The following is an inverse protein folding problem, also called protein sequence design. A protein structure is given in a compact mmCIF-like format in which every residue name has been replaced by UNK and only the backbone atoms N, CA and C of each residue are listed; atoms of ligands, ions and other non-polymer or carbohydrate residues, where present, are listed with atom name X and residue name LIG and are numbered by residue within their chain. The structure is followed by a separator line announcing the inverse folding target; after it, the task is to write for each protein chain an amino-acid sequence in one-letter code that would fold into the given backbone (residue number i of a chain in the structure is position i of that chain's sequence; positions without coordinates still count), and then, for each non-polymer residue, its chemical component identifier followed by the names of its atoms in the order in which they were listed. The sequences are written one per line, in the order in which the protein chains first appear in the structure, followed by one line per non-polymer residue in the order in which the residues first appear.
data_IF_827832085030
#
_entry.id   IF_827832085030
#
_cell.length_a   1.000
_cell.length_b   1.000
_cell.length_c   1.000
_cell.angle_alpha   90.00
_cell.angle_beta   90.00
_cell.angle_gamma   90.00
#
_symmetry.space_group_name_H-M   'P 1'
#
loop_
_entity.id
_entity.type
_entity.pdbx_description
1 polymer ?
#
# COMPACT_ATOMS: atom_id res chain seq x y z
N UNK A 1 26.88 -6.53 -10.47
CA UNK A 1 26.46 -7.19 -9.70
C UNK A 1 24.62 -5.60 -9.27
N UNK A 2 23.86 -6.20 -9.56
CA UNK A 2 22.84 -5.34 -9.07
C UNK A 2 23.14 -4.59 -7.64
N UNK A 3 22.69 -3.51 -7.43
CA UNK A 3 22.88 -2.84 -6.40
C UNK A 3 21.93 -3.44 -5.54
N UNK A 4 21.75 -3.53 -4.56
CA UNK A 4 20.26 -3.27 -3.50
C UNK A 4 19.10 -2.13 -3.82
N UNK A 5 19.78 -0.86 -4.42
CA UNK A 5 18.74 0.28 -4.94
C UNK A 5 18.27 -0.36 -6.08
N UNK A 6 18.69 -1.01 -7.10
CA UNK A 6 18.52 -1.00 -8.32
C UNK A 6 17.37 -2.37 -8.43
N UNK A 7 17.55 -3.49 -7.56
CA UNK A 7 16.33 -4.09 -6.94
C UNK A 7 15.38 -3.24 -6.29
N UNK A 8 15.27 -2.87 -5.57
CA UNK A 8 14.71 -1.90 -4.99
C UNK A 8 13.53 -1.02 -5.87
N UNK A 9 14.49 -0.37 -6.61
CA UNK A 9 13.89 0.54 -8.19
C UNK A 9 13.40 -0.26 -9.30
N UNK A 10 13.52 -1.31 -9.44
CA UNK A 10 12.77 -2.17 -10.17
C UNK A 10 11.87 -3.32 -9.75
N UNK A 11 11.51 -3.00 -8.32
CA UNK A 11 10.56 -3.69 -7.69
C UNK A 11 9.72 -2.55 -7.69
N UNK A 12 9.70 -1.12 -7.60
CA UNK A 12 9.28 -0.01 -7.58
C UNK A 12 8.26 -0.40 -8.98
N UNK A 13 8.96 0.28 -9.76
CA UNK A 13 8.43 0.18 -11.23
C UNK A 13 7.23 -1.30 -11.80
N UNK A 14 7.71 -2.69 -11.15
CA UNK A 14 6.76 -3.00 -11.51
C UNK A 14 5.45 -2.86 -10.65
N UNK A 15 5.56 -2.73 -9.45
CA UNK A 15 4.37 -2.42 -8.79
C UNK A 15 3.62 -1.03 -9.35
N UNK A 16 4.26 -0.27 -10.62
CA UNK A 16 3.65 0.77 -10.96
C UNK A 16 3.57 1.61 -9.70
N UNK A 17 4.29 1.69 -8.41
CA UNK A 17 4.49 2.94 -7.42
C UNK A 17 5.20 4.33 -8.16
N UNK A 18 5.00 5.56 -7.50
CA UNK A 18 5.59 6.80 -7.42
C UNK A 18 6.53 6.79 -6.47
N UNK A 19 7.44 7.38 -6.74
CA UNK A 19 8.84 7.28 -5.43
C UNK A 19 8.45 7.26 -4.33
N UNK A 20 7.45 8.05 -3.56
CA UNK A 20 6.93 8.23 -2.33
C UNK A 20 5.32 7.50 -2.22
N UNK A 21 5.35 6.24 -1.74
CA UNK A 21 4.23 5.19 -1.36
C UNK A 21 3.93 4.84 0.07
N UNK A 22 2.69 4.68 0.34
CA UNK A 22 2.02 4.41 1.53
C UNK A 22 1.73 2.76 1.84
N UNK A 23 1.99 2.17 2.55
CA UNK A 23 1.75 0.45 2.72
C UNK A 23 -0.13 0.47 2.34
N UNK A 24 -0.87 1.29 1.88
CA UNK A 24 -1.99 1.40 1.94
C UNK A 24 -1.86 1.11 0.07
N UNK A 25 -0.98 2.39 -0.45
CA UNK A 25 -0.95 1.96 -1.69
C UNK A 25 0.02 0.73 -2.64
N UNK A 26 0.71 0.35 -1.92
CA UNK A 26 1.62 -0.87 -2.36
C UNK A 26 0.53 -1.95 -2.31
N UNK A 27 -0.52 -2.02 -1.53
CA UNK A 27 -1.25 -3.48 -1.07
C UNK A 27 -2.44 -3.06 -2.53
N UNK A 28 -2.84 -1.88 -2.67
CA UNK A 28 -3.68 -1.26 -3.48
C UNK A 28 -3.38 -1.60 -5.20
N UNK A 29 -2.00 -1.54 -5.38
CA UNK A 29 -1.55 -1.48 -6.83
C UNK A 29 -0.95 -2.85 -6.88
N UNK A 30 -1.16 -3.90 -5.89
CA UNK A 30 -0.54 -5.13 -5.94
C UNK A 30 -1.92 -5.84 -6.14
N UNK A 31 -3.00 -5.26 -5.55
CA UNK A 31 -4.31 -6.11 -5.87
C UNK A 31 -5.00 -5.63 -7.35
N UNK A 32 -4.97 -4.67 -8.29
CA UNK A 32 -4.99 -4.44 -9.60
C UNK A 32 -4.23 -4.58 -10.54
N UNK A 33 -2.68 -4.97 -9.74
CA UNK A 33 -1.78 -5.94 -11.22
C UNK A 33 -2.26 -7.11 -10.86
N UNK A 34 -2.88 -7.87 -9.90
CA UNK A 34 -3.24 -9.35 -10.02
C UNK A 34 -4.57 -9.13 -10.55
N UNK A 35 -5.57 -8.50 -10.44
CA UNK A 35 -6.73 -8.61 -11.13
C UNK A 35 -6.54 -8.38 -12.65
N UNK A 36 -5.69 -7.60 -12.96
CA UNK A 36 -5.49 -6.86 -14.67
C UNK A 36 -4.72 -8.12 -15.10
N UNK A 37 -3.45 -8.82 -14.63
CA UNK A 37 -3.12 -10.78 -15.32
C UNK A 37 -3.61 -12.00 -14.83
N UNK A 38 -4.82 -11.64 -13.92
CA UNK A 38 -5.41 -12.74 -13.41
C UNK A 38 -5.95 -13.88 -14.79
N UNK A 39 -5.22 -15.12 -14.59
CA UNK A 39 -5.75 -16.40 -16.07
C UNK A 39 -7.06 -16.00 -16.63
N UNK A 40 -7.90 -16.13 -15.91
CA UNK A 40 -9.01 -15.64 -16.70
C UNK A 40 -9.49 -15.06 -17.27
N UNK A 41 -8.54 -13.29 -17.44
CA UNK A 41 -8.75 -12.47 -17.76
C UNK A 41 -8.46 -12.90 -19.63
N UNK A 42 -6.64 -13.62 -19.62
CA UNK A 42 -5.88 -14.19 -20.36
C UNK A 42 -5.93 -15.74 -20.46
N UNK A 43 -6.99 -16.05 -21.48
CA UNK A 43 -7.48 -17.77 -21.68
C UNK A 43 -6.19 -18.29 -22.59
N UNK A 44 -6.07 -17.33 -23.62
CA UNK A 44 -4.83 -17.66 -24.76
C UNK A 44 -3.72 -17.52 -24.28
N UNK A 45 -2.91 -16.23 -23.27
CA UNK A 45 -1.91 -15.85 -22.84
C UNK A 45 -1.53 -16.53 -21.51
N UNK A 46 -2.08 -17.46 -20.92
CA UNK A 46 -2.13 -17.96 -19.43
C UNK A 46 -0.63 -18.00 -19.27
N UNK A 47 0.34 -18.64 -19.94
CA UNK A 47 1.88 -18.20 -19.07
C UNK A 47 2.58 -17.50 -19.25
N UNK A 48 2.33 -16.15 -20.02
CA UNK A 48 2.43 -14.68 -20.05
C UNK A 48 1.60 -13.99 -18.61
N UNK A 49 0.59 -14.38 -18.28
CA UNK A 49 -0.32 -14.02 -17.34
C UNK A 49 0.46 -14.89 -15.97
N UNK A 50 0.75 -15.99 -15.34
CA UNK A 50 1.36 -16.21 -15.15
C UNK A 50 2.91 -15.32 -14.38
N UNK A 51 3.78 -15.65 -15.66
CA UNK A 51 5.00 -14.87 -15.28
C UNK A 51 4.95 -13.31 -15.16
N UNK A 52 3.63 -12.68 -15.33
CA UNK A 52 3.36 -11.42 -14.60
C UNK A 52 3.23 -11.23 -13.58
N UNK A 53 2.37 -12.31 -13.12
CA UNK A 53 1.79 -12.37 -11.99
C UNK A 53 2.85 -13.09 -10.73
N UNK A 54 3.99 -13.68 -11.10
CA UNK A 54 5.12 -14.14 -10.54
C UNK A 54 6.09 -12.88 -10.28
N UNK A 55 6.32 -12.37 -11.27
CA UNK A 55 6.79 -10.28 -11.22
C UNK A 55 6.60 -9.77 -10.19
N UNK A 56 5.09 -9.61 -10.26
CA UNK A 56 4.48 -8.85 -9.12
C UNK A 56 4.53 -9.40 -7.65
N UNK A 57 4.60 -10.97 -7.35
CA UNK A 57 4.51 -11.20 -6.31
C UNK A 57 6.25 -11.15 -5.53
N UNK A 58 6.88 -11.18 -6.92
CA UNK A 58 8.40 -11.07 -5.78
C UNK A 58 8.56 -9.95 -5.88
N UNK A 59 8.13 -8.56 -6.79
CA UNK A 59 8.56 -7.31 -6.28
C UNK A 59 7.63 -6.87 -4.89
N UNK A 60 6.50 -7.14 -4.78
CA UNK A 60 5.83 -6.91 -3.44
C UNK A 60 6.50 -7.76 -2.47
N UNK A 61 7.00 -8.43 -2.49
CA UNK A 61 8.03 -8.93 -1.13
C UNK A 61 9.27 -8.15 -1.08
N UNK A 62 9.95 -8.04 -2.23
CA UNK A 62 11.49 -6.93 -2.08
C UNK A 62 10.76 -5.86 -1.41
N UNK A 63 9.81 -4.82 -1.85
CA UNK A 63 8.95 -3.66 -1.42
C UNK A 63 9.09 -3.92 0.35
N UNK A 64 8.02 -5.03 0.86
CA UNK A 64 8.01 -5.28 1.96
C UNK A 64 9.02 -5.40 2.71
N UNK A 65 9.24 -6.43 2.47
CA UNK A 65 11.17 -6.37 3.12
C UNK A 65 11.25 -4.59 3.38
N UNK A 66 11.93 -4.76 2.26
CA UNK A 66 12.38 -2.46 2.53
C UNK A 66 11.59 -1.73 3.70
N UNK A 67 10.24 -1.87 3.51
CA UNK A 67 9.69 -0.94 4.59
C UNK A 67 9.62 -1.69 6.12
N UNK A 68 9.36 -3.21 5.97
CA UNK A 68 9.77 -4.12 6.91
C UNK A 68 10.79 -3.43 7.92
N UNK A 69 12.05 -3.10 7.35
CA UNK A 69 13.10 -2.88 7.96
C UNK A 69 13.15 -1.34 8.71
N UNK A 70 12.21 -0.48 8.12
CA UNK A 70 12.36 0.95 8.69
C UNK A 70 11.46 0.31 9.75
N UNK A 71 12.53 1.30 10.66
CA UNK A 71 11.83 0.85 12.49
C UNK A 71 10.63 2.62 12.25
N UNK A 72 9.54 2.18 12.75
CA UNK A 72 8.88 3.11 12.77
C UNK A 72 8.78 4.03 14.14
N UNK A 73 8.67 5.48 14.05
CA UNK A 73 8.71 6.59 15.79
C UNK A 73 7.25 6.50 16.03
N UNK A 74 6.79 5.65 17.06
CA UNK A 74 5.70 5.50 18.10
C UNK A 74 5.76 7.02 18.92
N UNK A 75 6.87 7.95 18.73
CA UNK A 75 6.71 8.90 19.32
C UNK A 75 5.56 10.34 19.32
N UNK A 76 4.88 10.40 20.35
CA UNK A 76 3.41 10.91 20.36
C UNK A 76 3.84 12.19 19.36
N UNK A 77 4.31 12.72 19.23
CA UNK A 77 4.75 14.03 18.04
C UNK A 77 4.48 13.57 16.78
N UNK A 78 5.10 12.33 16.08
CA UNK A 78 4.97 11.56 15.08
C UNK A 78 3.73 11.12 15.12
N UNK A 79 3.15 10.19 15.89
CA UNK A 79 1.78 10.15 15.89
C UNK A 79 0.80 10.79 15.54
N UNK A 80 1.29 12.20 15.85
CA UNK A 80 0.02 13.37 15.77
C UNK A 80 0.31 13.85 13.94
N UNK A 81 1.24 14.13 13.69
CA UNK A 81 1.33 14.59 12.43
C UNK A 81 0.45 13.55 11.12
N UNK A 82 0.95 12.37 11.51
CA UNK A 82 -0.23 11.07 10.69
C UNK A 82 -1.39 10.55 11.65
N UNK A 83 -2.26 11.76 12.23
CA UNK A 83 -3.33 11.05 12.67
C UNK A 83 -4.42 11.75 11.51
N UNK A 84 -5.22 10.62 11.22
CA UNK A 84 -6.12 10.16 10.30
C UNK A 84 -7.21 11.73 10.26
N UNK A 85 -7.23 12.41 9.79
CA UNK A 85 -8.42 13.29 9.22
C UNK A 85 -9.86 13.23 10.08
N UNK A 86 -10.16 11.90 9.93
CA UNK A 86 -11.09 11.39 10.99
C UNK A 86 -11.00 11.82 12.37
N UNK A 87 -9.10 11.24 12.87
CA UNK A 87 -9.72 11.21 14.64
C UNK A 87 -8.86 12.41 15.11
N UNK A 88 -8.41 13.59 13.97
CA UNK A 88 -8.58 15.21 14.06
C UNK A 88 -9.99 15.47 14.23
N UNK A 89 -10.96 15.31 13.45
CA UNK A 89 -12.27 16.02 13.67
C UNK A 89 -13.07 15.37 14.46
N UNK A 90 -12.57 13.93 15.12
CA UNK A 90 -12.98 13.51 16.63
C UNK A 90 -12.45 14.00 17.57
N UNK A 91 -11.37 14.36 17.52
CA UNK A 91 -10.90 15.03 18.66
C UNK A 91 -10.94 16.59 18.41
N UNK A 92 -12.10 17.22 18.06
CA UNK A 92 -11.88 18.23 17.73
C UNK A 92 -13.41 18.91 17.74
N UNK A 93 -14.06 17.47 17.17
CA UNK A 93 -15.67 17.57 17.23
C UNK A 93 -16.71 16.47 17.84
N UNK A 94 -15.43 15.52 18.45
CA UNK A 94 -16.13 13.92 19.19
C UNK A 94 -16.79 13.94 20.16
N UNK A 95 -16.85 15.23 21.22
CA UNK A 95 -17.48 15.64 22.79
C UNK A 95 -18.48 16.80 22.02
N UNK A 96 -19.07 16.54 20.79
CA UNK A 96 -20.20 17.40 20.82
C UNK A 96 -21.58 16.73 20.60
N UNK A 97 -22.11 17.04 21.96
CA UNK A 97 -23.24 16.43 21.65
C UNK A 97 -24.65 16.68 20.61
N UNK A 98 -24.35 17.29 19.87
CA UNK A 98 -25.34 17.77 18.68
C UNK A 98 -25.51 16.73 17.73
N UNK A 99 -24.22 15.49 17.40
CA UNK A 99 -24.71 14.66 16.54
C UNK A 99 -24.27 13.07 17.35
N UNK A 100 -24.71 13.57 18.69
CA UNK A 100 -25.48 11.89 19.64
C UNK A 100 -26.44 11.72 19.32
N UNK A 101 -27.26 11.08 18.13
CA UNK A 101 -28.31 11.22 17.64
C UNK A 101 -29.42 11.45 18.78
N UNK A 102 -30.12 11.96 19.23
CA UNK A 102 -31.67 12.08 20.07
C UNK A 102 -32.49 11.90 18.42
N UNK A 103 -33.07 10.15 18.35
CA UNK A 103 -33.66 9.95 17.35
C UNK A 103 -35.13 9.66 18.43
N UNK A 104 -35.57 10.74 18.57
CA UNK A 104 -37.20 10.38 19.16
C UNK A 104 -37.97 9.50 18.12
#
# INVERSE_FOLDING_TARGET
MKSRFDIITDARKTLELPETATSAQIKNSYRRLIKKWHPDRHPANREQAENEIRKIIQAYEIISQYCDSYAYCFSREEVEKYLSDRERWFRQFGTDPIWAGDHE
#
